data_IF_750010861823
#
_entry.id   IF_750010861823
#
_cell.length_a   1.000
_cell.length_b   1.000
_cell.length_c   1.000
_cell.angle_alpha   90.00
_cell.angle_beta   90.00
_cell.angle_gamma   90.00
#
_symmetry.space_group_name_H-M   'P 1'
#
loop_
_entity.id
_entity.type
_entity.pdbx_description
1 polymer ?
#
# COMPACT_ATOMS: atom_id res chain seq x y z
N UNK A 1 -18.12 -26.13 1.27
CA UNK A 1 -17.13 -25.62 -0.02
C UNK A 1 -15.94 -26.27 -0.35
N UNK A 2 -15.14 -26.25 -1.29
CA UNK A 2 -13.75 -27.13 -1.11
C UNK A 2 -13.05 -25.91 -0.32
N UNK A 3 -12.29 -26.68 0.82
CA UNK A 3 -10.98 -26.20 1.25
C UNK A 3 -9.68 -24.82 1.18
N UNK A 4 -10.32 -24.93 -0.46
CA UNK A 4 -9.61 -23.77 -1.04
C UNK A 4 -10.67 -22.48 -1.27
N UNK A 5 -11.91 -22.90 -1.16
CA UNK A 5 -13.55 -21.85 -1.51
C UNK A 5 -13.34 -21.71 -0.05
N UNK A 6 -13.01 -22.00 0.17
CA UNK A 6 -12.97 -21.42 2.48
C UNK A 6 -12.09 -20.17 2.18
N UNK A 7 -10.70 -20.90 2.09
CA UNK A 7 -9.33 -20.01 1.77
C UNK A 7 -9.61 -18.89 1.41
N UNK A 8 -9.93 -18.57 -0.08
CA UNK A 8 -10.34 -17.54 -0.95
C UNK A 8 -11.49 -16.62 -0.67
N UNK A 9 -12.49 -17.40 0.13
CA UNK A 9 -13.82 -16.51 0.99
C UNK A 9 -13.13 -15.90 2.06
N UNK A 10 -12.13 -16.08 2.88
CA UNK A 10 -11.69 -15.50 3.97
C UNK A 10 -10.80 -14.45 3.50
N UNK A 11 -10.10 -14.39 2.29
CA UNK A 11 -9.40 -13.36 2.07
C UNK A 11 -9.65 -11.66 2.34
N UNK A 12 -10.45 -11.80 2.05
CA UNK A 12 -10.67 -10.07 2.87
C UNK A 12 -10.72 -9.68 3.71
N UNK A 13 -11.46 -10.95 4.71
CA UNK A 13 -11.21 -10.76 6.16
C UNK A 13 -10.18 -10.59 6.91
N UNK A 14 -9.17 -11.78 6.18
CA UNK A 14 -7.67 -11.81 6.80
C UNK A 14 -6.93 -10.52 6.30
N UNK A 15 -7.20 -9.98 5.02
CA UNK A 15 -6.50 -8.29 4.86
C UNK A 15 -7.03 -7.26 6.30
N UNK A 16 -8.13 -7.21 6.02
CA UNK A 16 -8.77 -6.37 7.32
C UNK A 16 -7.83 -6.54 8.37
N UNK A 17 -7.62 -7.98 8.93
CA UNK A 17 -6.72 -8.52 10.02
C UNK A 17 -5.66 -7.81 10.19
N UNK A 18 -4.93 -8.14 9.13
CA UNK A 18 -3.65 -7.42 9.18
C UNK A 18 -3.34 -6.29 9.21
N UNK A 19 -4.35 -5.23 8.50
CA UNK A 19 -4.20 -3.50 8.67
C UNK A 19 -4.17 -3.40 10.10
N UNK A 20 -5.25 -3.99 10.34
CA UNK A 20 -5.24 -3.85 12.65
C UNK A 20 -3.86 -4.23 12.90
N UNK A 21 -3.02 -4.50 12.74
CA UNK A 21 -2.01 -5.13 13.40
C UNK A 21 -0.97 -3.85 13.25
N UNK A 22 -1.05 -2.84 12.32
CA UNK A 22 -0.43 -1.83 11.78
C UNK A 22 -1.11 -0.53 13.19
N UNK A 23 -1.96 -0.62 13.84
CA UNK A 23 -2.80 -0.14 14.46
C UNK A 23 -1.60 0.09 16.05
N UNK A 24 -1.53 1.67 16.50
CA UNK A 24 -0.85 1.78 17.44
C UNK A 24 0.96 1.52 17.51
N UNK A 25 1.14 0.80 16.01
CA UNK A 25 2.90 0.52 15.55
C UNK A 25 3.22 2.55 14.96
N UNK A 26 4.21 2.72 15.92
CA UNK A 26 4.34 3.92 15.45
C UNK A 26 5.53 4.46 14.54
N UNK A 27 6.60 3.44 14.55
CA UNK A 27 7.87 3.33 14.30
C UNK A 27 8.34 4.55 14.59
N UNK A 28 8.04 5.46 15.30
CA UNK A 28 9.22 6.62 15.48
C UNK A 28 8.57 8.22 14.88
N UNK A 29 6.97 7.83 13.96
CA UNK A 29 6.20 8.89 13.48
C UNK A 29 5.40 9.39 14.54
N UNK A 30 5.12 10.79 13.79
CA UNK A 30 3.80 11.22 14.44
C UNK A 30 2.37 10.45 14.52
N UNK A 31 2.00 9.57 13.77
CA UNK A 31 1.32 8.67 12.82
C UNK A 31 1.34 7.49 13.54
N UNK A 32 0.15 6.10 13.63
CA UNK A 32 0.70 5.05 13.60
C UNK A 32 0.53 4.56 12.17
N UNK A 33 1.29 3.18 11.97
CA UNK A 33 1.28 2.70 10.64
C UNK A 33 -0.45 2.66 9.73
N UNK A 34 -1.05 2.23 10.49
CA UNK A 34 -2.44 1.98 10.71
C UNK A 34 -3.02 3.59 9.27
N UNK A 35 -3.01 4.23 10.44
CA UNK A 35 -3.32 5.98 10.03
C UNK A 35 -2.45 6.38 8.80
N UNK A 36 -1.29 5.73 8.86
CA UNK A 36 -0.32 6.36 7.41
C UNK A 36 -1.15 5.41 6.46
N UNK A 37 -1.64 4.32 6.35
CA UNK A 37 -2.35 3.43 5.01
C UNK A 37 -3.65 4.32 5.10
N UNK A 38 -4.10 4.55 6.10
CA UNK A 38 -5.32 4.89 5.25
C UNK A 38 -5.16 6.44 4.97
N UNK A 39 -4.38 7.43 5.72
CA UNK A 39 -4.06 8.74 5.24
C UNK A 39 -3.98 8.13 3.47
N UNK A 40 -3.01 8.08 3.21
CA UNK A 40 -2.69 7.50 1.46
C UNK A 40 -3.88 7.04 0.90
N UNK A 41 -4.34 6.27 1.33
CA UNK A 41 -5.72 5.92 0.52
C UNK A 41 -6.45 7.00 0.29
N UNK A 42 -6.81 7.70 1.29
CA UNK A 42 -8.14 9.19 1.45
C UNK A 42 -7.29 9.84 0.51
N UNK A 43 -5.74 10.54 0.75
CA UNK A 43 -5.10 11.26 -0.13
C UNK A 43 -5.88 10.75 -1.91
N UNK A 44 -5.27 9.51 -2.28
CA UNK A 44 -5.63 9.13 -3.42
C UNK A 44 -7.17 8.73 -3.92
N UNK A 45 -8.21 8.49 -2.71
CA UNK A 45 -9.33 8.58 -3.44
C UNK A 45 -9.54 10.34 -3.31
N UNK A 46 -9.13 11.22 -3.07
CA UNK A 46 -9.77 12.17 -2.69
C UNK A 46 -9.00 13.42 -4.30
N UNK A 47 -8.29 12.31 -4.55
CA UNK A 47 -7.27 13.14 -6.02
C UNK A 47 -8.17 12.40 -6.93
N UNK A 48 -9.08 11.45 -6.79
CA UNK A 48 -10.04 10.98 -7.84
C UNK A 48 -9.31 9.72 -8.29
N UNK A 49 -8.33 9.28 -7.45
CA UNK A 49 -7.82 7.71 -8.57
C UNK A 49 -8.53 6.61 -7.99
N UNK A 50 -8.64 5.54 -9.21
CA UNK A 50 -9.33 4.56 -9.03
C UNK A 50 -9.41 3.55 -7.57
N UNK A 51 -10.35 2.41 -8.18
CA UNK A 51 -10.58 1.15 -6.40
C UNK A 51 -9.12 0.69 -6.72
N UNK A 52 -8.42 0.17 -8.07
CA UNK A 52 -7.49 -0.38 -7.94
C UNK A 52 -5.67 0.51 -7.33
N UNK A 53 -5.66 1.43 -7.73
CA UNK A 53 -4.92 2.44 -7.00
C UNK A 53 -5.04 2.95 -5.47
N UNK A 54 -6.53 3.17 -5.16
CA UNK A 54 -7.06 2.96 -3.70
C UNK A 54 -6.29 2.17 -3.25
N UNK A 55 -6.81 0.50 -3.09
CA UNK A 55 -6.58 -0.64 -2.83
C UNK A 55 -4.78 -0.62 -2.91
N UNK A 56 -3.98 -0.15 -3.46
CA UNK A 56 -2.22 -0.19 -3.56
C UNK A 56 -2.17 0.88 -2.28
N UNK A 57 -2.94 1.70 -2.66
CA UNK A 57 -2.27 2.88 -1.39
C UNK A 57 -2.73 2.67 -0.28
N UNK A 58 -3.72 1.78 0.32
CA UNK A 58 -3.75 0.99 1.31
C UNK A 58 -3.15 -0.02 2.05
N UNK A 59 -2.56 -0.57 0.86
CA UNK A 59 -2.06 -1.73 1.19
C UNK A 59 -0.25 -1.87 1.06
N UNK A 60 0.64 -0.79 0.58
CA UNK A 60 1.53 -0.78 0.28
C UNK A 60 2.71 -0.89 1.19
N UNK A 61 1.97 -1.04 2.82
CA UNK A 61 2.87 -0.80 3.94
C UNK A 61 2.67 -2.25 4.81
N UNK A 62 1.45 -2.93 4.21
CA UNK A 62 0.61 -4.03 5.20
C UNK A 62 1.54 -4.98 5.77
N UNK A 63 3.02 -5.24 4.81
CA UNK A 63 4.45 -6.14 5.30
C UNK A 63 5.03 -5.60 6.26
N UNK A 64 4.69 -4.73 6.82
CA UNK A 64 5.70 -4.01 8.00
C UNK A 64 6.11 -4.69 9.39
N UNK A 65 4.58 -5.14 10.01
CA UNK A 65 5.13 -6.21 11.24
C UNK A 65 5.72 -7.36 11.16
N UNK A 66 5.39 -7.92 9.70
CA UNK A 66 6.00 -9.31 9.32
C UNK A 66 7.84 -9.12 8.68
N UNK A 67 8.06 -8.12 8.11
CA UNK A 67 9.37 -7.82 7.16
C UNK A 67 9.55 -6.35 7.27
N UNK A 68 9.85 -5.65 8.50
CA UNK A 68 10.39 -4.71 8.43
C UNK A 68 12.22 -3.79 7.37
N UNK A 69 12.55 -5.09 6.69
CA UNK A 69 13.72 -5.04 5.74
C UNK A 69 13.21 -4.48 5.04
N UNK A 70 11.89 -5.46 4.24
CA UNK A 70 11.55 -5.68 3.02
C UNK A 70 10.16 -5.53 2.69
N UNK A 71 9.67 -4.88 3.59
CA UNK A 71 7.91 -4.86 3.46
C UNK A 71 7.44 -4.49 1.97
N UNK A 72 7.54 -3.90 1.30
CA UNK A 72 6.84 -3.82 -0.48
C UNK A 72 6.64 -5.23 -0.48
N UNK A 73 7.72 -5.86 -0.47
CA UNK A 73 7.65 -7.22 -1.22
C UNK A 73 6.27 -8.20 -0.69
N UNK A 74 5.88 -7.57 0.81
CA UNK A 74 4.80 -8.56 1.29
C UNK A 74 3.63 -7.75 0.26
N UNK A 75 3.90 -6.82 0.11
CA UNK A 75 2.07 -6.13 -0.05
C UNK A 75 2.29 -6.78 -2.38
N UNK A 76 3.44 -6.60 -2.69
CA UNK A 76 3.77 -7.00 -4.07
C UNK A 76 3.43 -7.74 -4.18
N UNK A 77 3.59 -9.10 -3.18
CA UNK A 77 3.15 -10.32 -3.71
C UNK A 77 1.63 -10.85 -3.25
N UNK A 78 0.96 -9.87 -2.29
CA UNK A 78 -0.08 -10.12 -2.27
C UNK A 78 -1.42 -9.67 -3.00
N UNK A 79 -0.76 -8.46 -3.81
CA UNK A 79 -1.58 -7.54 -5.00
C UNK A 79 -0.96 -7.96 -6.21
N UNK A 80 -0.22 -9.26 -6.55
CA UNK A 80 0.14 -9.43 -7.99
C UNK A 80 -0.92 -10.26 -8.97
N UNK A 81 -1.76 -10.68 -7.84
CA UNK A 81 -2.64 -11.28 -8.92
C UNK A 81 -4.16 -10.26 -9.20
N UNK A 82 -4.19 -8.93 -8.42
CA UNK A 82 -5.52 -8.36 -8.64
C UNK A 82 -5.10 -7.11 -9.24
N UNK A 83 -3.86 -6.44 -9.66
CA UNK A 83 -3.80 -5.12 -9.89
C UNK A 83 -2.59 -5.39 -11.28
N UNK A 84 -2.68 -4.25 -12.25
CA UNK A 84 -2.09 -3.83 -13.29
C UNK A 84 -0.41 -3.60 -12.98
N UNK A 85 0.32 -4.03 -14.07
CA UNK A 85 1.57 -4.04 -13.57
C UNK A 85 2.72 -2.86 -13.24
N UNK A 86 1.72 -2.32 -13.89
CA UNK A 86 2.23 -0.34 -13.06
C UNK A 86 1.97 -0.24 -11.64
N UNK A 87 0.54 -0.53 -11.02
CA UNK A 87 0.40 -0.81 -9.55
C UNK A 87 1.10 -1.85 -8.80
N UNK A 88 1.47 -2.63 -9.37
CA UNK A 88 2.14 -3.93 -8.96
C UNK A 88 3.51 -3.25 -8.81
N UNK A 89 4.38 -2.46 -9.56
CA UNK A 89 5.65 -2.10 -9.37
C UNK A 89 5.80 -1.12 -8.71
N UNK A 90 4.55 -0.11 -8.65
CA UNK A 90 4.71 0.85 -7.67
C UNK A 90 5.08 0.48 -5.98
N UNK A 91 4.04 -0.41 -6.11
CA UNK A 91 4.06 -1.44 -4.82
C UNK A 91 5.18 -1.97 -4.27
N UNK A 92 5.00 -2.35 -5.08
CA UNK A 92 6.86 -3.39 -4.86
C UNK A 92 8.29 -2.29 -5.11
N UNK A 93 8.27 -1.45 -5.21
CA UNK A 93 9.32 -0.10 -5.17
C UNK A 93 9.58 1.22 -4.49
N UNK A 94 7.93 0.76 -4.07
CA UNK A 94 7.64 2.10 -3.04
C UNK A 94 8.99 2.86 -2.35
N UNK A 95 9.14 1.69 -1.32
CA UNK A 95 9.72 2.10 -0.03
C UNK A 95 11.17 2.25 -0.51
N UNK A 96 12.04 2.15 -2.08
CA UNK A 96 12.74 3.07 -2.13
C UNK A 96 13.27 4.42 -2.64
N UNK A 97 11.41 4.44 -3.40
CA UNK A 97 11.03 6.21 -3.34
C UNK A 97 10.56 6.62 -2.54
N UNK A 98 10.16 6.66 -1.21
CA UNK A 98 9.76 7.32 -0.53
C UNK A 98 11.07 7.77 0.29
N UNK A 99 12.18 6.66 0.09
CA UNK A 99 13.12 6.76 1.19
C UNK A 99 14.17 8.03 0.18
N UNK A 100 13.65 8.35 -0.88
CA UNK A 100 14.25 10.09 -1.36
C UNK A 100 13.97 11.04 -0.35
N UNK A 101 13.23 11.04 0.64
CA UNK A 101 12.51 12.14 1.82
C UNK A 101 13.08 12.40 2.89
N UNK A 102 13.59 10.58 3.32
CA UNK A 102 14.48 10.57 4.84
C UNK A 102 16.04 9.86 4.92
N UNK A 103 15.96 8.82 3.72
CA UNK A 103 17.03 8.45 4.09
C UNK A 103 18.44 9.06 4.44
N UNK A 104 18.58 10.70 3.66
CA UNK A 104 19.25 11.19 4.10
C UNK A 104 20.05 11.49 5.64
N UNK A 105 18.76 11.70 6.28
CA UNK A 105 18.60 11.97 7.78
C UNK A 105 19.06 10.59 8.55
N UNK A 106 19.08 9.91 7.92
CA UNK A 106 19.42 8.54 8.43
C UNK A 106 20.85 7.89 7.93
N UNK A 107 21.52 8.92 7.47
CA UNK A 107 22.95 8.70 6.59
C UNK A 107 23.16 7.76 5.63
N UNK A 108 21.41 7.38 4.83
CA UNK A 108 21.47 6.54 3.94
C UNK A 108 21.28 7.57 2.37
N UNK A 109 20.97 6.65 1.30
CA UNK A 109 21.25 7.53 0.37
C UNK A 109 19.54 7.73 -0.50
N UNK A 110 19.42 9.47 -0.38
CA UNK A 110 17.98 9.65 -0.68
C UNK A 110 17.96 9.39 -2.31
N UNK A 111 18.88 8.75 -3.25
CA UNK A 111 19.01 9.09 -5.02
C UNK A 111 19.11 7.70 -4.82
N UNK A 112 18.91 6.50 -3.95
CA UNK A 112 18.72 5.26 -4.30
C UNK A 112 17.61 4.45 -5.24
N UNK A 113 16.73 5.20 -5.90
CA UNK A 113 15.76 5.44 -6.94
C UNK A 113 15.96 5.13 -8.07
N UNK A 114 17.29 6.46 -7.84
CA UNK A 114 17.79 6.56 -9.76
C UNK A 114 18.14 5.19 -10.42
N UNK A 115 18.41 4.21 -9.61
CA UNK A 115 18.93 2.71 -9.90
C UNK A 115 17.48 2.60 -11.29
N UNK A 116 16.57 2.87 -10.97
CA UNK A 116 15.15 2.56 -12.14
C UNK A 116 14.71 3.30 -12.79
N UNK A 117 15.39 4.82 -13.20
CA UNK A 117 15.05 5.38 -14.12
C UNK A 117 15.00 5.90 -15.22
N UNK A 118 15.16 3.80 -16.02
CA UNK A 118 15.06 3.87 -17.13
C UNK A 118 14.14 2.81 -17.27
N UNK A 119 13.23 2.36 -16.06
CA UNK A 119 11.89 2.01 -15.92
C UNK A 119 10.66 2.81 -16.33
N UNK A 120 9.85 2.28 -17.12
CA UNK A 120 8.80 2.96 -17.89
C UNK A 120 7.66 3.52 -16.63
N UNK A 121 7.85 2.76 -15.34
CA UNK A 121 6.96 3.15 -13.76
C UNK A 121 7.88 4.04 -13.23
N UNK A 122 9.08 4.74 -13.47
CA UNK A 122 9.85 5.02 -12.72
C UNK A 122 9.00 7.06 -12.04
N UNK A 123 8.62 7.67 -12.68
CA UNK A 123 7.63 9.08 -12.75
C UNK A 123 6.12 8.76 -11.71
N UNK A 124 5.89 7.25 -12.35
CA UNK A 124 4.37 6.85 -11.47
C UNK A 124 4.70 6.64 -9.84
N UNK A 125 6.07 5.68 -9.74
CA UNK A 125 6.09 5.68 -8.23
C UNK A 125 6.54 6.65 -7.62
N UNK A 126 7.56 7.73 -8.23
CA UNK A 126 8.06 8.97 -7.94
C UNK A 126 6.52 9.61 -7.59
N UNK A 127 5.52 9.82 -8.56
CA UNK A 127 3.91 10.75 -8.11
C UNK A 127 3.43 10.24 -6.68
N UNK A 128 3.04 8.89 -6.95
CA UNK A 128 3.15 7.94 -5.44
C UNK A 128 3.71 8.54 -4.24
N UNK A 129 4.88 8.43 -4.07
CA UNK A 129 5.58 8.53 -3.47
C UNK A 129 5.75 10.63 -2.84
N UNK A 130 5.57 11.12 -3.87
CA UNK A 130 5.50 12.25 -3.66
C UNK A 130 4.15 13.14 -3.30
N UNK A 131 3.11 12.37 -3.91
CA UNK A 131 1.44 13.38 -3.44
C UNK A 131 0.59 12.06 -2.39
N UNK A 132 0.70 11.21 -2.48
CA UNK A 132 0.04 10.61 -0.80
C UNK A 132 1.19 9.76 -0.18
N UNK A 133 2.06 8.66 -0.51
CA UNK A 133 2.68 7.86 0.71
C UNK A 133 3.70 9.03 1.27
N UNK A 134 4.41 9.74 1.26
CA UNK A 134 5.52 10.39 2.06
C UNK A 134 4.41 11.68 2.84
N UNK A 135 3.58 12.26 1.83
CA UNK A 135 2.97 13.48 2.88
C UNK A 135 2.04 12.64 3.89
N UNK A 136 1.64 11.46 4.23
CA UNK A 136 0.53 10.65 4.75
C UNK A 136 1.43 10.40 6.11
N UNK A 137 1.80 11.34 6.81
CA UNK A 137 2.30 11.24 8.14
C UNK A 137 1.93 12.81 9.26
N UNK A 138 0.76 13.29 8.67
CA UNK A 138 0.14 14.35 9.21
C UNK A 138 -0.90 13.93 10.24
N UNK A 139 -0.53 14.37 11.61
CA UNK A 139 -1.28 14.10 12.81
C UNK A 139 -2.38 14.90 12.45
N UNK A 140 -2.60 16.16 11.88
CA UNK A 140 -3.96 16.74 11.49
C UNK A 140 -4.49 16.74 10.14
N UNK A 141 -4.13 15.41 9.55
CA UNK A 141 -5.05 15.21 8.06
C UNK A 141 -6.36 14.68 8.94
N UNK A 142 -7.45 14.47 7.96
CA UNK A 142 -8.49 13.99 8.31
C UNK A 142 -8.79 12.64 7.49
N UNK A 143 -8.30 11.69 7.83
CA UNK A 143 -8.42 10.44 6.96
C UNK A 143 -9.59 9.87 7.23
N UNK A 144 -9.99 8.89 6.16
CA UNK A 144 -11.23 8.26 6.38
C UNK A 144 -10.60 6.81 6.88
N UNK A 145 -11.68 6.86 8.16
CA UNK A 145 -11.17 5.14 8.84
C UNK A 145 -11.49 4.29 8.27
N UNK A 146 -10.35 2.72 8.78
CA UNK A 146 -10.55 1.39 8.18
C UNK A 146 -12.23 1.20 7.35
N UNK A 147 -12.45 1.33 8.27
CA UNK A 147 -14.18 0.55 7.98
C UNK A 147 -15.00 1.26 6.51
N UNK A 148 -14.46 2.38 6.34
CA UNK A 148 -14.91 3.02 5.06
C UNK A 148 -14.70 2.15 4.02
N UNK A 149 -12.89 1.33 3.81
CA UNK A 149 -12.64 0.89 3.01
C UNK A 149 -13.15 -0.74 2.78
N UNK A 150 -13.91 -1.06 4.09
CA UNK A 150 -14.41 -2.62 4.00
C UNK A 150 -15.33 -2.92 2.76
N UNK A 151 -15.60 -2.61 1.90
CA UNK A 151 -16.84 -2.75 1.38
C UNK A 151 -15.69 -2.96 0.22
N UNK A 152 -14.68 -1.82 -0.18
CA UNK A 152 -14.05 -1.76 -1.46
C UNK A 152 -12.98 -3.18 -1.40
N UNK A 153 -12.45 -3.50 0.05
CA UNK A 153 -11.39 -4.53 0.45
C UNK A 153 -11.95 -6.07 -0.05
N UNK A 154 -13.92 -6.05 0.40
CA UNK A 154 -14.56 -7.10 0.01
C UNK A 154 -14.67 -7.12 -1.35
N UNK A 155 -14.97 -6.36 -2.26
CA UNK A 155 -15.08 -6.38 -3.64
C UNK A 155 -14.08 -6.85 -4.47
N UNK A 156 -12.63 -5.81 -4.02
CA UNK A 156 -11.40 -6.26 -4.72
C UNK A 156 -10.85 -7.91 -4.44
N UNK A 157 -10.72 -7.84 -3.01
CA UNK A 157 -10.51 -9.47 -2.99
C UNK A 157 -11.20 -10.54 -3.18
N UNK A 158 -12.26 -10.52 -4.44
CA UNK A 158 -12.86 -11.95 -5.34
C UNK A 158 -11.77 -12.57 -6.30
N UNK A 159 -12.28 -14.00 -6.56
CA UNK A 159 -11.45 -14.80 -7.16
C UNK A 159 -10.58 -14.08 -8.55
N UNK A 160 -9.89 -13.62 -9.12
CA UNK A 160 -9.50 -12.89 -9.90
C UNK A 160 -9.41 -13.50 -10.96
N UNK A 161 -9.41 -14.22 -11.46
CA UNK A 161 -9.59 -15.99 -12.55
C UNK A 161 -11.51 -15.87 -12.55
N UNK A 162 -12.26 -15.69 -11.93
CA UNK A 162 -13.85 -15.47 -12.31
C UNK A 162 -14.03 -14.23 -12.88
N UNK A 163 -13.49 -13.93 -13.60
CA UNK A 163 -13.92 -12.66 -14.33
C UNK A 163 -15.49 -13.23 -15.13
N UNK A 164 -16.28 -14.00 -14.87
CA UNK A 164 -17.14 -14.02 -15.57
C UNK A 164 -17.60 -13.04 -16.73
N UNK A 165 -17.72 -13.63 -18.01
CA UNK A 165 -18.32 -13.32 -19.66
C UNK A 165 -19.11 -11.68 -18.97
#
# INVERSE_FOLDING_TARGET
>A
MSQRGELEAALPGRIIEQLELLRNDYGGFPVDRLEHSVQTATRAERDGRDDEYIVCALLHDIGDVLTPYNHPDVAAAILKPFVSTANHWMVENHGVFQGYYFWHHLGGNRNARDAFKENEHYDYCEEFCAEYDSPAFDPSYKSNPLEYYESLIKDFFRNPWNKNE
#
